data_IF_338881463006
#
_entry.id   IF_338881463006
#
_cell.length_a   1.000
_cell.length_b   1.000
_cell.length_c   1.000
_cell.angle_alpha   90.00
_cell.angle_beta   90.00
_cell.angle_gamma   90.00
#
_symmetry.space_group_name_H-M   'P 1'
#
loop_
_entity.id
_entity.type
_entity.pdbx_description
1 polymer ?
2 branched ?
3 non-polymer ?
4 water ?
#
# COMPACT_ATOMS: atom_id res chain seq x y z
N UNK A 20 11.95 18.56 19.08
CA UNK A 20 11.47 17.37 19.78
C UNK A 20 10.88 16.39 18.77
N UNK A 21 10.67 15.15 19.18
CA UNK A 21 10.10 14.14 18.30
C UNK A 21 8.57 14.18 18.35
N UNK A 22 7.89 13.88 17.23
CA UNK A 22 6.43 13.79 17.26
C UNK A 22 5.98 12.49 16.58
N UNK A 23 4.91 11.87 17.09
CA UNK A 23 4.34 10.69 16.43
C UNK A 23 4.00 11.00 14.99
N UNK A 24 4.35 10.10 14.09
CA UNK A 24 4.07 10.27 12.67
C UNK A 24 2.57 10.29 12.43
N UNK A 25 2.09 11.30 11.71
CA UNK A 25 0.66 11.38 11.41
C UNK A 25 0.38 11.18 9.91
N UNK A 26 1.44 11.13 9.11
CA UNK A 26 1.31 10.80 7.69
C UNK A 26 0.91 9.32 7.53
N UNK A 27 -0.34 9.08 7.08
CA UNK A 27 -0.88 7.71 7.16
C UNK A 27 -0.03 6.66 6.46
N UNK A 28 0.45 6.91 5.24
CA UNK A 28 1.26 5.93 4.52
C UNK A 28 2.59 5.68 5.20
N UNK A 29 3.01 6.60 6.07
CA UNK A 29 4.29 6.41 6.74
C UNK A 29 4.14 5.84 8.15
N UNK A 30 2.95 5.38 8.53
CA UNK A 30 2.86 4.59 9.78
C UNK A 30 3.05 3.11 9.44
N UNK A 31 3.75 2.39 10.30
CA UNK A 31 3.97 0.97 10.10
C UNK A 31 5.14 0.61 9.20
N UNK A 32 6.07 1.53 9.01
CA UNK A 32 7.23 1.24 8.16
C UNK A 32 8.49 1.00 8.96
N UNK A 33 8.40 0.96 10.29
CA UNK A 33 9.56 0.59 11.09
C UNK A 33 9.95 1.52 12.21
N UNK A 34 9.44 2.76 12.20
CA UNK A 34 9.73 3.68 13.31
C UNK A 34 8.54 4.61 13.48
N UNK A 35 8.37 5.16 14.68
CA UNK A 35 7.15 5.89 15.04
C UNK A 35 7.26 7.42 15.03
N UNK A 36 8.48 7.92 15.19
CA UNK A 36 8.64 9.35 15.49
C UNK A 36 9.38 10.07 14.40
N UNK A 37 8.96 11.31 14.13
CA UNK A 37 9.62 12.15 13.15
C UNK A 37 9.85 13.52 13.76
N UNK A 38 10.43 14.40 12.96
CA UNK A 38 10.71 15.76 13.38
C UNK A 38 10.70 16.67 12.15
N UNK A 39 10.20 17.88 12.30
CA UNK A 39 10.20 18.83 11.19
C UNK A 39 11.13 20.00 11.57
N UNK A 40 11.72 20.67 10.56
CA UNK A 40 11.58 20.45 9.12
C UNK A 40 12.30 19.20 8.59
N UNK A 41 11.77 18.61 7.52
CA UNK A 41 12.42 17.48 6.88
C UNK A 41 13.46 18.03 5.88
N UNK A 42 14.10 17.17 5.11
CA UNK A 42 15.15 17.69 4.22
C UNK A 42 14.60 18.48 3.02
N UNK A 43 13.28 18.51 2.82
CA UNK A 43 12.71 19.39 1.79
C UNK A 43 12.27 20.72 2.38
N UNK A 44 12.62 20.92 3.65
CA UNK A 44 12.17 22.09 4.42
C UNK A 44 10.66 22.23 4.53
N UNK A 45 9.95 21.10 4.54
CA UNK A 45 8.54 21.15 4.90
C UNK A 45 8.48 21.47 6.39
N UNK A 46 7.58 22.36 6.80
CA UNK A 46 7.57 22.80 8.21
C UNK A 46 6.67 21.95 9.11
N UNK A 47 5.76 21.18 8.52
CA UNK A 47 4.81 20.38 9.28
C UNK A 47 4.65 19.03 8.59
N UNK A 48 4.22 18.02 9.35
CA UNK A 48 3.89 16.73 8.74
C UNK A 48 2.76 16.87 7.72
N UNK A 49 1.79 17.76 8.00
CA UNK A 49 0.69 18.01 7.05
C UNK A 49 1.22 18.38 5.67
N UNK A 50 2.15 19.32 5.64
CA UNK A 50 2.75 19.74 4.37
C UNK A 50 3.48 18.58 3.68
N UNK A 51 4.35 17.91 4.43
CA UNK A 51 5.06 16.76 3.90
C UNK A 51 4.08 15.70 3.39
N UNK A 52 3.03 15.42 4.16
CA UNK A 52 2.08 14.37 3.81
C UNK A 52 1.26 14.66 2.56
N UNK A 53 0.91 15.92 2.33
CA UNK A 53 0.18 16.32 1.13
C UNK A 53 1.03 16.05 -0.11
N UNK A 54 2.34 16.21 0.01
CA UNK A 54 3.19 15.90 -1.15
C UNK A 54 3.44 14.41 -1.35
N UNK A 55 3.75 13.68 -0.29
CA UNK A 55 4.10 12.27 -0.46
C UNK A 55 2.88 11.44 -0.86
N UNK A 56 1.69 11.94 -0.54
CA UNK A 56 0.43 11.30 -0.91
C UNK A 56 0.36 11.02 -2.43
N UNK A 57 0.93 11.90 -3.24
CA UNK A 57 0.89 11.76 -4.69
C UNK A 57 1.55 10.48 -5.19
N UNK A 58 2.41 9.88 -4.38
CA UNK A 58 3.11 8.67 -4.80
C UNK A 58 2.34 7.37 -4.58
N UNK A 59 1.14 7.46 -4.01
CA UNK A 59 0.43 6.25 -3.64
C UNK A 59 0.20 5.25 -4.81
N UNK A 60 -0.07 5.72 -6.05
CA UNK A 60 -0.20 4.67 -7.09
C UNK A 60 1.09 3.87 -7.32
N UNK A 61 2.25 4.52 -7.22
CA UNK A 61 3.54 3.85 -7.38
C UNK A 61 3.79 2.83 -6.28
N UNK A 62 3.36 3.17 -5.08
CA UNK A 62 3.48 2.27 -3.95
C UNK A 62 2.54 1.06 -4.14
N UNK A 63 1.31 1.32 -4.56
CA UNK A 63 0.34 0.24 -4.75
C UNK A 63 0.83 -0.77 -5.78
N UNK A 64 1.48 -0.29 -6.84
CA UNK A 64 1.85 -1.16 -7.94
C UNK A 64 3.07 -2.03 -7.60
N UNK A 65 3.75 -1.70 -6.50
CA UNK A 65 4.86 -2.51 -5.99
C UNK A 65 5.99 -2.67 -7.02
N UNK A 66 6.34 -1.60 -7.69
CA UNK A 66 7.50 -1.62 -8.58
C UNK A 66 8.78 -1.76 -7.76
N UNK A 67 8.69 -1.49 -6.45
CA UNK A 67 9.83 -1.73 -5.55
C UNK A 67 9.39 -1.87 -4.11
N UNK A 68 9.87 -2.93 -3.44
CA UNK A 68 9.54 -3.11 -2.03
C UNK A 68 10.19 -2.05 -1.15
N UNK A 69 11.14 -1.28 -1.68
CA UNK A 69 11.80 -0.26 -0.89
C UNK A 69 11.15 1.12 -0.96
N UNK A 70 10.21 1.32 -1.88
CA UNK A 70 9.78 2.68 -2.23
C UNK A 70 9.11 3.39 -1.05
N UNK A 71 8.16 2.71 -0.43
CA UNK A 71 7.41 3.27 0.67
C UNK A 71 8.34 3.72 1.79
N UNK A 72 9.23 2.82 2.22
CA UNK A 72 10.17 3.17 3.27
C UNK A 72 11.04 4.34 2.85
N UNK A 73 11.54 4.27 1.61
CA UNK A 73 12.41 5.31 1.09
C UNK A 73 11.72 6.68 1.11
N UNK A 74 10.49 6.74 0.59
CA UNK A 74 9.73 7.98 0.59
C UNK A 74 9.56 8.54 2.00
N UNK A 75 9.11 7.69 2.91
CA UNK A 75 8.89 8.12 4.30
C UNK A 75 10.19 8.53 4.99
N UNK A 76 11.30 7.84 4.68
CA UNK A 76 12.58 8.16 5.32
C UNK A 76 13.02 9.59 4.98
N UNK A 77 12.49 10.12 3.88
CA UNK A 77 12.72 11.53 3.50
C UNK A 77 11.61 12.50 3.86
N UNK A 78 10.35 12.08 3.74
CA UNK A 78 9.24 13.01 4.03
C UNK A 78 8.93 13.11 5.53
N UNK A 79 8.99 11.97 6.22
CA UNK A 79 8.87 11.95 7.68
C UNK A 79 10.09 11.25 8.25
N UNK A 80 11.24 11.94 8.28
CA UNK A 80 12.50 11.29 8.65
C UNK A 80 12.46 10.83 10.10
N UNK A 81 13.19 9.77 10.39
CA UNK A 81 13.20 9.23 11.74
C UNK A 81 13.71 10.25 12.73
N UNK A 82 13.06 10.32 13.88
CA UNK A 82 13.55 11.17 14.95
C UNK A 82 13.87 10.29 16.15
N UNK A 83 15.05 10.48 16.70
CA UNK A 83 15.46 9.83 17.95
C UNK A 83 15.73 10.93 18.97
N UNK A 84 15.15 10.81 20.18
CA UNK A 84 15.25 11.87 21.20
C UNK A 84 16.69 12.29 21.49
N UNK A 85 17.62 11.32 21.49
CA UNK A 85 19.01 11.61 21.82
C UNK A 85 19.88 11.96 20.61
N UNK A 86 19.41 11.68 19.40
CA UNK A 86 20.21 11.92 18.19
C UNK A 86 19.77 13.19 17.46
N UNK A 87 20.72 14.07 17.17
CA UNK A 87 20.43 15.35 16.52
C UNK A 87 21.09 15.47 15.14
N UNK A 88 21.84 14.45 14.74
CA UNK A 88 22.32 14.37 13.36
C UNK A 88 21.15 13.92 12.50
N UNK A 89 21.07 14.43 11.27
CA UNK A 89 20.01 13.96 10.36
C UNK A 89 20.28 12.52 9.94
N UNK A 90 19.24 11.70 9.84
CA UNK A 90 19.42 10.29 9.47
C UNK A 90 18.79 9.94 8.13
N UNK A 91 19.42 10.36 7.02
CA UNK A 91 18.85 10.07 5.70
C UNK A 91 18.79 8.57 5.42
N UNK A 92 18.03 8.19 4.41
CA UNK A 92 18.18 6.80 3.98
C UNK A 92 19.56 6.64 3.34
N UNK A 93 20.10 5.43 3.34
CA UNK A 93 21.35 5.17 2.64
C UNK A 93 21.14 5.25 1.13
N UNK A 94 22.22 5.56 0.42
CA UNK A 94 22.17 5.66 -1.03
C UNK A 94 21.62 4.38 -1.67
N UNK A 95 21.96 3.23 -1.09
CA UNK A 95 21.53 1.95 -1.64
C UNK A 95 20.01 1.77 -1.63
N UNK A 96 19.36 2.27 -0.58
CA UNK A 96 17.88 2.25 -0.50
C UNK A 96 17.30 3.00 -1.68
N UNK A 97 17.79 4.22 -1.88
CA UNK A 97 17.39 5.05 -3.01
C UNK A 97 17.63 4.36 -4.36
N UNK A 98 18.79 3.71 -4.51
CA UNK A 98 19.16 3.06 -5.78
C UNK A 98 18.18 1.96 -6.15
N UNK A 99 17.86 1.13 -5.16
CA UNK A 99 16.92 0.04 -5.37
C UNK A 99 15.54 0.60 -5.72
N UNK A 100 15.10 1.65 -5.03
CA UNK A 100 13.77 2.20 -5.29
C UNK A 100 13.74 2.79 -6.69
N UNK A 101 14.81 3.49 -7.04
CA UNK A 101 14.89 4.13 -8.35
C UNK A 101 14.91 3.09 -9.48
N UNK A 102 15.74 2.06 -9.30
CA UNK A 102 15.87 1.00 -10.30
C UNK A 102 14.55 0.27 -10.50
N UNK A 103 13.80 0.08 -9.43
CA UNK A 103 12.53 -0.61 -9.54
C UNK A 103 11.46 0.25 -10.19
N UNK A 104 11.42 1.53 -9.82
CA UNK A 104 10.24 2.35 -10.11
C UNK A 104 10.38 3.38 -11.24
N UNK A 105 11.59 3.86 -11.51
CA UNK A 105 11.75 4.90 -12.53
C UNK A 105 11.31 4.48 -13.95
N UNK A 106 11.55 3.21 -14.35
CA UNK A 106 11.02 2.83 -15.67
C UNK A 106 9.51 3.02 -15.81
N UNK A 107 8.79 2.72 -14.73
CA UNK A 107 7.35 2.84 -14.77
C UNK A 107 6.96 4.31 -14.79
N UNK A 108 7.67 5.10 -13.99
CA UNK A 108 7.43 6.53 -13.96
C UNK A 108 7.70 7.15 -15.32
N UNK A 109 8.82 6.77 -15.94
CA UNK A 109 9.18 7.31 -17.24
C UNK A 109 8.10 6.97 -18.25
N UNK A 110 7.52 5.78 -18.09
CA UNK A 110 6.44 5.33 -18.95
C UNK A 110 5.19 6.21 -18.81
N UNK A 111 5.09 6.93 -17.69
CA UNK A 111 3.97 7.85 -17.47
C UNK A 111 4.37 9.30 -17.67
N UNK A 112 5.56 9.52 -18.21
CA UNK A 112 6.05 10.86 -18.48
C UNK A 112 6.81 11.47 -17.32
N UNK A 113 6.81 10.80 -16.17
CA UNK A 113 7.50 11.31 -14.98
C UNK A 113 8.94 10.84 -14.90
N UNK A 114 9.86 11.79 -14.79
CA UNK A 114 11.24 11.46 -14.47
C UNK A 114 11.37 11.22 -12.95
N UNK A 115 12.44 10.53 -12.55
CA UNK A 115 12.77 10.38 -11.15
C UNK A 115 13.00 11.79 -10.57
N UNK A 116 12.27 12.15 -9.50
CA UNK A 116 12.36 13.53 -8.98
C UNK A 116 13.79 13.97 -8.70
N UNK A 117 14.08 15.23 -9.03
CA UNK A 117 15.39 15.84 -8.79
C UNK A 117 15.80 15.78 -7.31
N UNK A 118 14.83 16.01 -6.43
CA UNK A 118 15.10 16.05 -4.99
C UNK A 118 15.40 14.65 -4.40
N UNK A 119 15.14 13.62 -5.21
CA UNK A 119 15.41 12.23 -4.80
C UNK A 119 16.63 11.60 -5.45
N UNK A 120 17.54 12.39 -6.00
CA UNK A 120 18.69 11.79 -6.66
C UNK A 120 19.59 11.14 -5.61
N UNK A 121 19.97 9.90 -5.87
CA UNK A 121 20.63 9.07 -4.85
C UNK A 121 22.04 9.54 -4.48
N UNK A 122 22.69 10.24 -5.40
CA UNK A 122 24.08 10.66 -5.18
C UNK A 122 24.20 11.71 -4.06
N UNK A 123 23.07 12.22 -3.59
CA UNK A 123 23.04 13.19 -2.49
C UNK A 123 23.00 12.48 -1.14
N UNK A 124 22.84 11.17 -1.17
CA UNK A 124 22.70 10.40 0.06
C UNK A 124 24.02 9.74 0.44
N UNK A 125 24.28 9.56 1.73
CA UNK A 125 25.52 8.91 2.17
C UNK A 125 25.56 7.43 1.83
N UNK A 126 26.76 6.92 1.56
CA UNK A 126 26.95 5.51 1.34
C UNK A 126 27.11 4.82 2.69
N UNK A 127 26.44 3.68 2.84
CA UNK A 127 26.48 2.89 4.07
C UNK A 127 27.92 2.55 4.45
N UNK A 128 28.36 3.02 5.62
CA UNK A 128 29.64 2.61 6.18
C UNK A 128 30.85 3.29 5.57
N UNK A 129 30.64 4.18 4.61
CA UNK A 129 31.74 4.92 4.00
C UNK A 129 32.41 5.82 5.02
N UNK A 130 31.61 6.46 5.86
CA UNK A 130 32.15 7.29 6.93
C UNK A 130 31.58 6.84 8.26
N UNK A 131 32.46 6.62 9.22
CA UNK A 131 32.04 6.08 10.51
C UNK A 131 31.02 7.00 11.19
N UNK A 132 31.25 8.30 11.10
CA UNK A 132 30.41 9.29 11.77
C UNK A 132 29.09 9.53 11.04
N UNK A 133 29.05 9.30 9.73
CA UNK A 133 27.85 9.56 8.93
C UNK A 133 26.94 8.35 8.85
N UNK A 134 25.94 8.31 9.73
CA UNK A 134 25.00 7.19 9.77
C UNK A 134 23.90 7.41 8.75
N UNK A 135 23.27 6.32 8.34
CA UNK A 135 22.14 6.41 7.45
C UNK A 135 21.24 5.21 7.66
N UNK A 136 20.09 5.24 7.00
CA UNK A 136 19.04 4.26 7.21
C UNK A 136 19.01 3.23 6.12
N UNK A 137 19.21 1.97 6.47
CA UNK A 137 18.97 0.94 5.50
C UNK A 137 17.77 0.12 5.90
N UNK A 138 16.92 -0.13 4.91
CA UNK A 138 15.72 -0.90 5.10
C UNK A 138 16.03 -2.32 5.59
N UNK B 19 -25.16 -16.60 -11.55
CA UNK B 19 -25.23 -15.51 -12.54
C UNK B 19 -24.13 -14.48 -12.33
N UNK B 20 -23.54 -13.96 -13.41
CA UNK B 20 -23.83 -14.36 -14.79
C UNK B 20 -22.57 -14.26 -15.63
N UNK B 21 -21.49 -13.81 -15.01
CA UNK B 21 -20.27 -13.35 -15.67
C UNK B 21 -20.55 -12.08 -16.45
N UNK B 22 -20.41 -10.94 -15.76
CA UNK B 22 -20.56 -9.62 -16.34
C UNK B 22 -19.25 -8.84 -16.18
N UNK B 23 -18.97 -7.93 -17.11
CA UNK B 23 -17.74 -7.17 -17.03
C UNK B 23 -17.77 -6.19 -15.84
N UNK B 24 -16.64 -6.04 -15.16
CA UNK B 24 -16.59 -5.21 -13.97
C UNK B 24 -16.71 -3.74 -14.31
N UNK B 25 -17.69 -3.08 -13.71
CA UNK B 25 -17.89 -1.65 -13.93
C UNK B 25 -17.48 -0.78 -12.72
N UNK B 26 -17.41 -1.36 -11.52
CA UNK B 26 -17.04 -0.59 -10.33
C UNK B 26 -15.66 0.05 -10.55
N UNK B 27 -15.59 1.39 -10.55
CA UNK B 27 -14.35 2.09 -10.91
C UNK B 27 -13.12 1.66 -10.10
N UNK B 28 -13.26 1.55 -8.78
CA UNK B 28 -12.19 1.04 -7.91
C UNK B 28 -11.66 -0.32 -8.35
N UNK B 29 -12.54 -1.16 -8.88
CA UNK B 29 -12.16 -2.54 -9.15
C UNK B 29 -11.81 -2.85 -10.60
N UNK B 30 -11.69 -1.82 -11.43
CA UNK B 30 -11.26 -2.02 -12.81
C UNK B 30 -9.73 -2.14 -12.87
N UNK B 31 -9.24 -3.07 -13.69
CA UNK B 31 -7.81 -3.22 -13.86
C UNK B 31 -7.08 -3.83 -12.68
N UNK B 32 -7.75 -4.72 -11.94
CA UNK B 32 -7.16 -5.37 -10.79
C UNK B 32 -6.58 -6.75 -11.09
N UNK B 33 -6.78 -7.24 -12.32
CA UNK B 33 -6.15 -8.49 -12.73
C UNK B 33 -7.14 -9.49 -13.30
N UNK B 34 -8.42 -9.23 -13.10
CA UNK B 34 -9.46 -9.98 -13.76
C UNK B 34 -10.57 -9.01 -14.14
N UNK B 35 -11.29 -9.28 -15.23
CA UNK B 35 -12.20 -8.27 -15.77
C UNK B 35 -13.68 -8.60 -15.55
N UNK B 36 -13.97 -9.83 -15.14
CA UNK B 36 -15.34 -10.30 -15.04
C UNK B 36 -15.74 -10.66 -13.61
N UNK B 37 -16.98 -10.31 -13.25
CA UNK B 37 -17.53 -10.63 -11.94
C UNK B 37 -18.96 -11.18 -12.07
N UNK B 38 -19.59 -11.46 -10.93
CA UNK B 38 -20.93 -12.00 -10.93
C UNK B 38 -21.73 -11.51 -9.73
N UNK B 39 -22.98 -11.13 -9.96
CA UNK B 39 -23.88 -10.76 -8.86
C UNK B 39 -24.97 -11.84 -8.73
N UNK B 40 -25.42 -12.11 -7.49
CA UNK B 40 -25.02 -11.41 -6.28
C UNK B 40 -23.68 -11.86 -5.70
N UNK B 41 -23.10 -11.02 -4.85
CA UNK B 41 -21.88 -11.36 -4.13
C UNK B 41 -22.23 -11.88 -2.76
N UNK B 42 -21.23 -12.19 -1.95
CA UNK B 42 -21.46 -12.72 -0.62
C UNK B 42 -22.16 -11.74 0.31
N UNK B 43 -22.25 -10.48 -0.10
CA UNK B 43 -22.93 -9.47 0.71
C UNK B 43 -24.39 -9.32 0.29
N UNK B 44 -24.81 -10.15 -0.66
CA UNK B 44 -26.14 -10.09 -1.27
C UNK B 44 -26.42 -8.77 -1.98
N UNK B 45 -25.38 -8.20 -2.58
CA UNK B 45 -25.56 -7.08 -3.49
C UNK B 45 -26.05 -7.65 -4.82
N UNK B 46 -27.19 -7.16 -5.29
CA UNK B 46 -27.79 -7.69 -6.50
C UNK B 46 -27.18 -7.06 -7.74
N UNK B 47 -26.57 -5.89 -7.56
CA UNK B 47 -25.93 -5.18 -8.66
C UNK B 47 -24.53 -4.70 -8.32
N UNK B 48 -23.70 -4.56 -9.34
CA UNK B 48 -22.40 -3.90 -9.19
C UNK B 48 -22.54 -2.48 -8.62
N UNK B 49 -23.66 -1.82 -8.90
CA UNK B 49 -23.88 -0.48 -8.40
C UNK B 49 -24.06 -0.48 -6.89
N UNK B 50 -24.77 -1.49 -6.40
CA UNK B 50 -24.94 -1.69 -4.97
C UNK B 50 -23.59 -2.03 -4.30
N UNK B 51 -22.86 -2.95 -4.93
CA UNK B 51 -21.55 -3.35 -4.44
C UNK B 51 -20.58 -2.19 -4.43
N UNK B 52 -20.57 -1.43 -5.52
CA UNK B 52 -19.68 -0.31 -5.70
C UNK B 52 -19.85 0.77 -4.65
N UNK B 53 -21.11 1.05 -4.33
CA UNK B 53 -21.42 2.08 -3.35
C UNK B 53 -20.81 1.74 -1.99
N UNK B 54 -20.76 0.45 -1.69
CA UNK B 54 -20.18 0.02 -0.42
C UNK B 54 -18.65 -0.03 -0.47
N UNK B 55 -18.08 -0.70 -1.47
CA UNK B 55 -16.62 -0.86 -1.49
C UNK B 55 -15.92 0.49 -1.71
N UNK B 56 -16.58 1.43 -2.40
CA UNK B 56 -15.98 2.76 -2.57
C UNK B 56 -15.82 3.53 -1.25
N UNK B 57 -16.48 3.10 -0.19
CA UNK B 57 -16.28 3.72 1.12
C UNK B 57 -14.86 3.46 1.65
N UNK B 58 -14.21 2.42 1.13
CA UNK B 58 -12.83 2.09 1.49
C UNK B 58 -11.79 2.82 0.65
N UNK B 59 -12.25 3.58 -0.35
CA UNK B 59 -11.33 4.20 -1.28
C UNK B 59 -10.22 5.05 -0.62
N UNK B 60 -10.54 5.83 0.44
CA UNK B 60 -9.44 6.57 1.09
C UNK B 60 -8.32 5.66 1.60
N UNK B 61 -8.66 4.44 2.03
CA UNK B 61 -7.67 3.48 2.52
C UNK B 61 -6.76 3.02 1.40
N UNK B 62 -7.30 2.96 0.18
CA UNK B 62 -6.48 2.60 -0.98
C UNK B 62 -5.41 3.69 -1.24
N UNK B 63 -5.83 4.95 -1.25
CA UNK B 63 -4.88 6.05 -1.44
C UNK B 63 -3.88 6.19 -0.28
N UNK B 64 -4.27 5.76 0.90
CA UNK B 64 -3.36 5.81 2.04
C UNK B 64 -2.23 4.78 1.89
N UNK B 65 -2.52 3.67 1.21
CA UNK B 65 -1.53 2.61 0.96
C UNK B 65 -0.84 2.10 2.22
N UNK B 66 -1.65 1.81 3.23
CA UNK B 66 -1.19 1.02 4.35
C UNK B 66 -0.92 -0.43 3.87
N UNK B 67 -1.49 -0.82 2.74
CA UNK B 67 -1.21 -2.14 2.15
C UNK B 67 -1.47 -2.14 0.65
N UNK B 68 -0.49 -2.59 -0.14
CA UNK B 68 -0.63 -2.69 -1.59
C UNK B 68 -1.73 -3.68 -1.99
N UNK B 69 -1.96 -4.67 -1.13
CA UNK B 69 -2.94 -5.73 -1.39
C UNK B 69 -4.38 -5.35 -1.10
N UNK B 70 -4.61 -4.14 -0.59
CA UNK B 70 -5.94 -3.80 -0.07
C UNK B 70 -7.00 -3.79 -1.16
N UNK B 71 -6.72 -3.10 -2.26
CA UNK B 71 -7.68 -3.00 -3.36
C UNK B 71 -8.09 -4.38 -3.89
N UNK B 72 -7.10 -5.21 -4.22
CA UNK B 72 -7.41 -6.53 -4.73
C UNK B 72 -8.27 -7.33 -3.73
N UNK B 73 -7.88 -7.29 -2.47
CA UNK B 73 -8.62 -8.04 -1.44
C UNK B 73 -10.07 -7.60 -1.38
N UNK B 74 -10.29 -6.29 -1.32
CA UNK B 74 -11.66 -5.77 -1.24
C UNK B 74 -12.46 -6.16 -2.48
N UNK B 75 -11.88 -5.92 -3.65
CA UNK B 75 -12.56 -6.22 -4.90
C UNK B 75 -12.85 -7.73 -5.04
N UNK B 76 -11.94 -8.58 -4.53
CA UNK B 76 -12.16 -10.02 -4.59
C UNK B 76 -13.39 -10.42 -3.76
N UNK B 77 -13.83 -9.53 -2.87
CA UNK B 77 -15.05 -9.72 -2.08
C UNK B 77 -16.26 -9.12 -2.76
N UNK B 78 -16.14 -7.85 -3.12
CA UNK B 78 -17.28 -7.07 -3.55
C UNK B 78 -17.61 -7.29 -5.02
N UNK B 79 -16.59 -7.53 -5.84
CA UNK B 79 -16.79 -7.88 -7.24
C UNK B 79 -16.02 -9.18 -7.51
N UNK B 80 -16.50 -10.29 -6.94
CA UNK B 80 -15.75 -11.56 -6.94
C UNK B 80 -15.47 -12.02 -8.34
N UNK B 81 -14.35 -12.72 -8.54
CA UNK B 81 -13.97 -13.16 -9.87
C UNK B 81 -15.02 -14.13 -10.41
N UNK B 82 -15.38 -13.94 -11.67
CA UNK B 82 -16.27 -14.87 -12.35
C UNK B 82 -15.50 -15.55 -13.46
N UNK B 83 -15.52 -16.88 -13.43
CA UNK B 83 -14.90 -17.66 -14.49
C UNK B 83 -15.98 -18.46 -15.17
N UNK B 84 -15.98 -18.45 -16.52
CA UNK B 84 -16.92 -19.28 -17.28
C UNK B 84 -16.57 -20.76 -17.17
N UNK B 85 -15.48 -21.05 -16.47
CA UNK B 85 -15.00 -22.41 -16.31
C UNK B 85 -15.12 -22.95 -14.88
N UNK B 86 -15.48 -22.10 -13.91
CA UNK B 86 -15.61 -22.59 -12.53
C UNK B 86 -17.06 -22.70 -12.06
N UNK B 87 -17.91 -21.76 -12.48
CA UNK B 87 -19.34 -21.84 -12.20
C UNK B 87 -19.65 -21.96 -10.70
N UNK B 88 -18.94 -21.19 -9.89
CA UNK B 88 -19.13 -21.14 -8.44
C UNK B 88 -18.26 -20.00 -7.87
N UNK B 89 -18.45 -19.62 -6.60
CA UNK B 89 -17.61 -18.54 -6.09
C UNK B 89 -16.14 -18.95 -5.85
N UNK B 90 -15.22 -18.05 -6.19
CA UNK B 90 -13.80 -18.25 -5.94
C UNK B 90 -13.25 -17.14 -5.03
N UNK B 91 -12.98 -17.48 -3.76
CA UNK B 91 -12.51 -16.51 -2.75
C UNK B 91 -11.02 -16.16 -2.84
N UNK B 92 -10.63 -15.00 -2.26
CA UNK B 92 -9.19 -14.75 -2.05
C UNK B 92 -8.61 -15.76 -1.07
N UNK B 93 -7.35 -16.14 -1.22
CA UNK B 93 -6.69 -16.97 -0.22
C UNK B 93 -6.55 -16.20 1.09
N UNK B 94 -6.48 -16.94 2.20
CA UNK B 94 -6.34 -16.33 3.51
C UNK B 94 -5.13 -15.41 3.55
N UNK B 95 -4.03 -15.81 2.91
CA UNK B 95 -2.82 -15.00 2.93
C UNK B 95 -3.03 -13.58 2.35
N UNK B 96 -3.87 -13.45 1.33
CA UNK B 96 -4.17 -12.14 0.75
C UNK B 96 -4.82 -11.23 1.79
N UNK B 97 -5.78 -11.78 2.50
CA UNK B 97 -6.47 -11.10 3.58
C UNK B 97 -5.49 -10.73 4.69
N UNK B 98 -4.61 -11.66 5.03
CA UNK B 98 -3.70 -11.45 6.16
C UNK B 98 -2.72 -10.31 5.89
N UNK B 99 -2.27 -10.18 4.64
CA UNK B 99 -1.40 -9.07 4.26
C UNK B 99 -2.14 -7.73 4.31
N UNK B 100 -3.34 -7.68 3.72
CA UNK B 100 -4.16 -6.46 3.75
C UNK B 100 -4.44 -6.04 5.20
N UNK B 101 -4.84 -7.00 5.99
CA UNK B 101 -5.17 -6.73 7.38
C UNK B 101 -3.92 -6.30 8.19
N UNK B 102 -2.81 -7.00 8.02
CA UNK B 102 -1.60 -6.63 8.76
C UNK B 102 -1.18 -5.21 8.40
N UNK B 103 -1.34 -4.85 7.14
CA UNK B 103 -1.01 -3.50 6.73
C UNK B 103 -1.99 -2.46 7.24
N UNK B 104 -3.29 -2.73 7.11
CA UNK B 104 -4.32 -1.69 7.27
C UNK B 104 -5.12 -1.72 8.57
N UNK B 105 -5.23 -2.87 9.23
CA UNK B 105 -5.96 -2.92 10.51
C UNK B 105 -5.46 -1.92 11.54
N UNK B 106 -4.13 -1.78 11.69
CA UNK B 106 -3.67 -0.83 12.72
C UNK B 106 -4.22 0.59 12.49
N UNK B 107 -4.25 1.02 11.24
CA UNK B 107 -4.71 2.36 10.91
C UNK B 107 -6.25 2.47 11.02
N UNK B 108 -6.95 1.47 10.53
CA UNK B 108 -8.39 1.40 10.73
C UNK B 108 -8.78 1.45 12.20
N UNK B 109 -8.09 0.69 13.04
CA UNK B 109 -8.38 0.69 14.47
C UNK B 109 -8.07 2.03 15.07
N UNK B 110 -6.98 2.65 14.63
CA UNK B 110 -6.64 3.96 15.18
C UNK B 110 -7.69 5.01 14.79
N UNK B 111 -8.25 4.88 13.59
CA UNK B 111 -9.25 5.84 13.12
C UNK B 111 -10.67 5.51 13.60
N UNK B 112 -10.83 4.39 14.30
CA UNK B 112 -12.08 4.03 14.94
C UNK B 112 -12.96 3.10 14.15
N UNK B 113 -12.39 2.48 13.11
CA UNK B 113 -13.13 1.57 12.25
C UNK B 113 -12.63 0.14 12.48
N UNK B 114 -13.48 -0.71 13.00
CA UNK B 114 -13.07 -2.08 13.27
C UNK B 114 -12.92 -2.86 11.96
N UNK B 115 -11.93 -3.75 11.92
CA UNK B 115 -11.82 -4.69 10.82
C UNK B 115 -13.13 -5.47 10.77
N UNK B 116 -13.94 -5.23 9.71
CA UNK B 116 -15.30 -5.81 9.66
C UNK B 116 -15.27 -7.35 9.63
N UNK B 117 -16.26 -7.97 10.26
CA UNK B 117 -16.26 -9.42 10.46
C UNK B 117 -16.50 -10.20 9.16
N UNK B 118 -17.27 -9.60 8.25
CA UNK B 118 -17.47 -10.15 6.91
C UNK B 118 -16.14 -10.46 6.18
N UNK B 119 -15.13 -9.65 6.40
CA UNK B 119 -13.83 -9.90 5.79
C UNK B 119 -12.82 -10.44 6.80
N UNK B 120 -13.30 -11.19 7.76
CA UNK B 120 -12.43 -11.96 8.65
C UNK B 120 -11.58 -12.92 7.81
N UNK B 121 -10.30 -13.02 8.11
CA UNK B 121 -9.43 -13.86 7.30
C UNK B 121 -9.66 -15.36 7.57
N UNK B 122 -10.22 -15.69 8.73
CA UNK B 122 -10.43 -17.10 9.07
C UNK B 122 -11.62 -17.70 8.31
N UNK B 123 -12.36 -16.87 7.57
CA UNK B 123 -13.43 -17.36 6.70
C UNK B 123 -12.90 -17.80 5.33
N UNK B 124 -11.61 -17.59 5.10
CA UNK B 124 -11.03 -17.83 3.78
C UNK B 124 -10.18 -19.08 3.81
N UNK B 125 -10.08 -19.78 2.67
CA UNK B 125 -9.24 -20.98 2.59
C UNK B 125 -7.75 -20.66 2.63
N UNK B 126 -7.00 -21.48 3.34
CA UNK B 126 -5.55 -21.43 3.26
C UNK B 126 -5.11 -22.14 1.98
N UNK B 127 -4.28 -21.46 1.19
CA UNK B 127 -3.82 -22.00 -0.08
C UNK B 127 -3.25 -23.41 0.06
N UNK B 128 -3.82 -24.37 -0.64
CA UNK B 128 -3.29 -25.73 -0.64
C UNK B 128 -3.60 -26.62 0.57
N UNK B 129 -4.26 -26.08 1.58
CA UNK B 129 -4.55 -26.89 2.78
C UNK B 129 -5.47 -28.06 2.43
N UNK B 130 -6.46 -27.78 1.59
CA UNK B 130 -7.23 -28.84 0.95
C UNK B 130 -7.14 -28.61 -0.55
N UNK B 131 -6.65 -29.62 -1.28
CA UNK B 131 -6.34 -29.43 -2.68
C UNK B 131 -7.59 -29.09 -3.50
N UNK B 132 -8.75 -29.56 -3.06
CA UNK B 132 -10.01 -29.36 -3.79
C UNK B 132 -10.61 -28.00 -3.53
N UNK B 133 -10.13 -27.30 -2.52
CA UNK B 133 -10.67 -25.98 -2.19
C UNK B 133 -9.77 -24.90 -2.78
N UNK B 134 -10.23 -24.30 -3.87
CA UNK B 134 -9.43 -23.31 -4.59
C UNK B 134 -9.55 -21.93 -3.94
N UNK B 135 -8.57 -21.09 -4.22
CA UNK B 135 -8.61 -19.69 -3.84
C UNK B 135 -7.64 -18.89 -4.71
N UNK B 136 -7.88 -17.59 -4.82
CA UNK B 136 -7.02 -16.68 -5.58
C UNK B 136 -5.92 -16.07 -4.73
N UNK B 137 -4.67 -16.26 -5.12
CA UNK B 137 -3.60 -15.46 -4.53
C UNK B 137 -3.18 -14.42 -5.54
N UNK B 138 -2.28 -13.50 -5.17
CA UNK B 138 -1.87 -12.45 -6.10
C UNK B 138 -0.53 -11.78 -5.78
N UNK B 139 0.27 -11.54 -6.82
CA UNK B 139 1.53 -10.80 -6.73
C UNK B 139 2.50 -11.47 -5.75
X LIG C 1 4.97 2.50 17.80
X LIG C 1 5.59 1.85 19.02
X LIG C 1 4.68 0.71 19.53
X LIG C 1 3.26 1.23 19.74
X LIG C 1 2.76 1.91 18.46
X LIG C 1 1.40 2.56 18.61
X LIG C 1 8.02 1.76 19.37
X LIG C 1 9.31 1.14 18.92
X LIG C 1 6.92 1.35 18.71
X LIG C 1 5.19 0.20 20.76
X LIG C 1 2.41 0.15 20.10
X LIG C 1 3.68 2.96 18.11
X LIG C 1 1.33 3.39 19.76
X LIG C 1 7.95 2.57 20.29
X LIG C 2 5.94 -1.08 20.49
X LIG C 2 6.58 -1.39 21.85
X LIG C 2 5.47 -1.69 22.87
X LIG C 2 4.60 -2.85 22.37
X LIG C 2 4.11 -2.57 20.92
X LIG C 2 3.45 -3.77 20.24
X LIG C 2 7.45 -0.36 22.29
X LIG C 2 6.04 -2.06 24.10
X LIG C 2 5.35 -4.06 22.41
X LIG C 2 5.19 -2.18 20.05
X LIG C 3 1.23 0.01 20.94
X LIG C 3 0.10 -0.68 20.10
X LIG C 3 -0.72 -1.65 20.93
X LIG C 3 -0.99 -1.04 22.29
X LIG C 3 0.33 -0.94 23.08
X LIG C 3 0.28 0.03 24.26
X LIG C 3 0.57 -1.33 18.92
X LIG C 3 -1.95 -1.94 20.27
X LIG C 3 -1.55 0.26 22.13
X LIG C 3 1.49 -0.56 22.23
X LIG C 4 0.00 4.03 19.95
X LIG C 4 0.11 4.74 21.32
X LIG C 4 0.98 6.01 21.23
X LIG C 4 0.63 6.87 20.00
X LIG C 4 0.63 6.04 18.74
X LIG C 4 0.13 6.84 17.53
X LIG C 4 0.66 3.86 22.31
X LIG C 4 0.79 6.81 22.41
X LIG C 4 -0.66 7.44 20.16
X LIG C 4 -0.26 4.90 18.88
X LIG D 1 4.21 11.55 -9.17
X LIG D 1 3.04 11.98 -9.25
X LIG D 1 5.21 12.30 -9.14
X LIG D 1 4.44 10.05 -9.09
X LIG D 1 3.14 9.29 -9.27
X LIG D 1 2.77 9.19 -10.75
X LIG D 1 1.69 8.15 -10.99
X LIG D 1 2.25 6.73 -11.05
X LIG D 1 1.78 6.02 -12.31
X LIG D 1 1.75 4.50 -12.15
X LIG D 1 0.47 4.05 -11.48
X LIG D 1 -0.53 3.53 -12.19
X LIG D 1 -1.79 3.08 -11.48
X LIG D 1 -3.01 3.84 -11.99
X LIG D 1 -3.68 4.66 -10.88
X LIG D 1 -3.39 6.15 -11.06
X LIG D 1 -4.34 7.00 -10.23
X LIG D 1 -3.91 8.45 -10.22
X LIG E 1 -15.60 1.53 6.48
X LIG E 1 -16.07 0.65 7.24
X LIG E 1 -16.33 2.28 5.76
X LIG E 1 -14.09 1.71 6.42
X LIG E 1 -13.68 3.18 6.56
X LIG E 1 -12.16 3.34 6.43
X LIG E 1 -11.70 4.76 6.76
X LIG E 1 -10.40 5.12 6.05
X LIG E 1 -9.66 6.29 6.69
X LIG E 1 -10.55 7.52 6.88
X LIG E 1 -9.98 8.67 6.08
X LIG E 1 -10.73 9.71 5.71
X LIG E 1 -10.06 10.79 4.90
X LIG E 1 -11.08 11.63 4.13
X LIG E 1 -10.83 11.61 2.63
X LIG E 1 -12.10 11.15 1.90
X LIG E 1 -12.07 11.49 0.41
X LIG E 1 -11.07 10.67 -0.36
#
# INVERSE_FOLDING_TARGET
>A
AHHHHHHGENLYFQGSKAPVCQEITVPMCRGIGYNLTHMPNQFNHDTQDEAGLEVHQFWPLVEIQCSPDLRFFLCSMYTPICLPDYHKPLPPCRSVCERAKAGCSPLMRQYGFAWPERMSCDRLPVLGRDAEVLCMDYERSEAGNS
>B
AHHHHHHGENLYFQGSKAPVCQEITVPMCRGIGYNLTHMPNQFNHDTQDEAGLEVHQFWPLVEIQCSPDLRFFLCSMYTPICLPDYHKPLPPCRSVCERAKAGCSPLMRQYGFAWPERMSCDRLPVLGRDAEVLCMDYERSEAGNS
>C hetero
1 NAG C1 C2 C3 C4 C5 C6 C7 C8 N2 O3 O4 O5 O6 O7
2 FUC C1 C2 C3 C4 C5 C6 O2 O3 O4 O5
3 FUC C1 C2 C3 C4 C5 C6 O2 O3 O4 O5
4 FUC C1 C2 C3 C4 C5 C6 O2 O3 O4 O5
>D hetero
1 PAM C1 O1 O2 C2 C3 C4 C5 C6 C7 C8 C9 C10 C11 C12 C13 C14 C15 C16
>E hetero
1 PAM C1 O1 O2 C2 C3 C4 C5 C6 C7 C8 C9 C10 C11 C12 C13 C14 C15 C16
#
